data_IF_296537656620
#
_entry.id   IF_296537656620
#
_cell.length_a   1.000
_cell.length_b   1.000
_cell.length_c   1.000
_cell.angle_alpha   90.00
_cell.angle_beta   90.00
_cell.angle_gamma   90.00
#
_symmetry.space_group_name_H-M   'P 1'
#
loop_
_entity.id
_entity.type
_entity.pdbx_description
1 polymer ?
#
# COMPACT_ATOMS: atom_id res chain seq x y z
N UNK A 1 17.89 14.33 7.22
CA UNK A 1 16.15 13.95 6.73
C UNK A 1 16.39 14.12 5.23
N UNK A 2 16.59 13.21 4.28
CA UNK A 2 16.23 13.34 2.99
C UNK A 2 14.44 13.55 2.61
N UNK A 3 14.44 14.40 1.65
CA UNK A 3 13.22 15.04 1.48
C UNK A 3 12.05 14.26 0.71
N UNK A 4 11.80 12.93 1.07
CA UNK A 4 11.06 11.86 0.89
C UNK A 4 9.87 12.34 0.62
N UNK A 5 9.18 13.45 0.75
CA UNK A 5 7.97 13.48 0.41
C UNK A 5 7.51 14.06 -1.09
N UNK A 6 8.28 14.01 -1.82
CA UNK A 6 8.29 14.03 -3.53
C UNK A 6 8.96 13.14 -4.01
N UNK A 7 9.40 11.90 -3.41
CA UNK A 7 10.66 10.92 -4.02
C UNK A 7 9.16 10.07 -4.52
N UNK A 8 7.92 9.45 -4.32
CA UNK A 8 7.28 8.20 -4.93
C UNK A 8 6.24 8.84 -5.74
N UNK A 9 5.68 10.64 -5.60
CA UNK A 9 4.45 11.02 -6.34
C UNK A 9 5.55 11.03 -7.80
N UNK A 10 6.84 11.46 -7.86
CA UNK A 10 7.82 12.24 -9.00
C UNK A 10 7.72 11.03 -10.03
N UNK A 11 7.58 9.46 -9.46
CA UNK A 11 7.71 8.30 -10.11
C UNK A 11 6.35 7.99 -10.55
N UNK A 12 5.27 7.97 -10.27
CA UNK A 12 4.37 7.53 -10.73
C UNK A 12 3.52 9.41 -12.12
N UNK A 13 3.69 8.30 -13.19
CA UNK A 13 2.67 9.19 -14.25
C UNK A 13 0.70 9.47 -13.90
N UNK A 14 0.24 10.54 -14.46
CA UNK A 14 -1.36 10.77 -14.06
C UNK A 14 -1.81 9.58 -14.70
N UNK A 15 -1.36 9.02 -15.40
CA UNK A 15 -2.39 7.82 -16.25
C UNK A 15 -2.22 6.53 -15.00
N UNK A 16 -1.02 6.42 -14.41
CA UNK A 16 -0.95 5.18 -13.21
C UNK A 16 -1.56 5.59 -11.81
N UNK A 17 -1.62 7.02 -11.53
CA UNK A 17 -2.58 7.47 -10.72
C UNK A 17 -3.83 7.11 -10.89
N UNK A 18 -4.16 7.88 -12.38
CA UNK A 18 -5.84 7.11 -12.38
C UNK A 18 -6.24 5.46 -12.32
N UNK A 19 -5.25 4.98 -12.85
CA UNK A 19 -5.62 3.42 -12.79
C UNK A 19 -5.75 2.73 -11.35
N UNK A 20 -4.55 3.89 -10.57
CA UNK A 20 -4.83 2.79 -8.68
C UNK A 20 -6.29 3.39 -8.45
N UNK A 21 -6.65 4.55 -8.74
CA UNK A 21 -7.58 4.88 -8.31
C UNK A 21 -8.41 4.44 -8.36
N UNK A 22 -8.80 4.29 -9.54
CA UNK A 22 -10.22 3.39 -10.56
C UNK A 22 -10.40 2.07 -10.16
N UNK A 23 -8.77 1.17 -9.63
CA UNK A 23 -8.89 -0.12 -8.55
C UNK A 23 -9.28 0.53 -7.50
N UNK A 24 -9.08 1.42 -6.84
CA UNK A 24 -9.39 1.18 -5.34
C UNK A 24 -10.74 1.36 -5.29
N UNK A 25 -11.38 2.23 -6.17
CA UNK A 25 -12.70 2.49 -5.88
C UNK A 25 -13.69 1.36 -6.24
N UNK A 26 -13.25 0.25 -6.75
CA UNK A 26 -13.43 -0.90 -6.69
C UNK A 26 -13.51 -1.85 -5.37
N UNK A 27 -12.85 -1.35 -4.58
CA UNK A 27 -12.50 -2.12 -3.03
C UNK A 27 -13.76 -2.09 -2.48
N UNK A 28 -14.17 -3.08 -1.91
CA UNK A 28 -15.13 -3.22 -0.90
C UNK A 28 -14.43 -3.21 0.18
N UNK A 29 -14.48 -2.91 1.19
CA UNK A 29 -13.71 -2.75 2.62
C UNK A 29 -13.88 -3.84 3.57
N UNK A 30 -15.21 -5.31 3.38
CA UNK A 30 -15.35 -6.01 3.97
C UNK A 30 -14.25 -7.01 3.29
N UNK A 31 -14.36 -7.10 1.95
CA UNK A 31 -13.46 -8.10 1.40
C UNK A 31 -11.91 -8.07 1.57
N UNK A 32 -11.73 -6.67 1.40
CA UNK A 32 -9.98 -6.25 1.70
C UNK A 32 -9.98 -6.14 2.89
N UNK A 33 -10.33 -6.24 3.69
CA UNK A 33 -10.47 -6.27 5.52
C UNK A 33 -9.84 -7.53 5.58
N UNK A 34 -10.71 -9.02 5.12
CA UNK A 34 -10.04 -10.16 5.24
C UNK A 34 -9.00 -10.52 4.62
N UNK A 35 -8.51 -10.09 3.74
CA UNK A 35 -7.13 -10.45 3.32
C UNK A 35 -6.07 -9.73 3.28
N UNK A 36 -6.69 -8.04 4.26
CA UNK A 36 -5.55 -7.61 5.08
C UNK A 36 -4.92 -8.09 6.48
N UNK A 37 -6.41 -9.09 6.65
CA UNK A 37 -6.00 -10.03 8.61
C UNK A 37 -5.06 -11.03 7.66
N UNK A 38 -5.81 -11.65 6.63
CA UNK A 38 -4.52 -13.32 6.47
C UNK A 38 -3.40 -12.64 5.74
N UNK A 39 -2.80 -11.44 5.46
CA UNK A 39 -1.05 -11.37 5.03
C UNK A 39 -0.87 -10.59 6.14
N UNK A 40 -1.36 -10.35 7.33
CA UNK A 40 -0.88 -9.48 8.06
C UNK A 40 -0.56 -11.07 9.03
N UNK A 41 -1.77 -12.29 9.33
CA UNK A 41 -0.80 -13.09 9.82
C UNK A 41 0.14 -13.96 9.27
N UNK A 42 0.03 -13.99 7.86
CA UNK A 42 1.36 -14.59 7.25
C UNK A 42 2.36 -14.01 7.25
N UNK A 43 2.72 -12.66 7.45
CA UNK A 43 3.79 -11.81 7.44
C UNK A 43 4.04 -11.88 9.18
N UNK A 44 3.26 -12.01 9.98
CA UNK A 44 3.34 -12.15 11.25
C UNK A 44 3.54 -10.83 12.29
N UNK A 45 2.57 -9.83 11.62
CA UNK A 45 2.33 -8.14 11.50
C UNK A 45 1.15 -8.63 12.29
N UNK A 46 1.69 -7.60 13.70
CA UNK A 46 0.37 -7.34 14.75
C UNK A 46 0.12 -5.69 14.87
N UNK A 47 -1.33 -5.21 14.82
CA UNK A 47 -1.83 -4.04 15.02
C UNK A 47 -2.70 -3.58 14.10
N UNK A 48 -3.00 -4.27 12.92
CA UNK A 48 -3.00 -3.53 11.64
C UNK A 48 -4.62 -3.36 11.63
N UNK A 49 -5.73 -3.58 12.41
CA UNK A 49 -7.07 -3.55 12.39
C UNK A 49 -7.57 -2.67 12.45
N UNK A 50 -7.09 -1.39 13.58
CA UNK A 50 -7.13 -0.02 13.59
C UNK A 50 -6.95 0.80 12.24
N UNK A 51 -5.54 0.40 12.02
CA UNK A 51 -5.19 1.35 10.59
C UNK A 51 -5.61 0.80 9.51
N UNK A 52 -6.02 0.15 8.97
CA UNK A 52 -6.67 -0.45 8.06
C UNK A 52 -7.99 0.34 7.87
N UNK A 53 -8.60 0.58 8.54
CA UNK A 53 -9.79 1.43 8.15
C UNK A 53 -9.80 2.99 8.04
N UNK A 54 -9.24 3.54 8.84
CA UNK A 54 -8.65 4.85 8.56
C UNK A 54 -8.28 5.13 7.27
N UNK A 55 -6.93 4.27 6.55
CA UNK A 55 -6.08 4.37 5.42
C UNK A 55 -7.76 4.25 4.57
N UNK A 56 -8.16 2.98 4.73
CA UNK A 56 -9.41 2.80 3.55
C UNK A 56 -10.23 4.04 3.91
N UNK A 57 -10.35 4.48 4.64
CA UNK A 57 -11.49 5.92 4.86
C UNK A 57 -10.49 7.01 4.12
N UNK A 58 -9.41 7.35 4.32
CA UNK A 58 -8.40 8.47 4.18
C UNK A 58 -8.23 8.25 2.22
N UNK A 59 -8.24 6.78 1.78
CA UNK A 59 -8.36 6.54 0.38
C UNK A 59 -9.35 7.40 -0.02
N UNK A 60 -10.55 6.96 0.22
CA UNK A 60 -11.84 7.24 -0.42
C UNK A 60 -12.18 8.63 -0.26
N UNK A 61 -11.82 9.27 0.94
CA UNK A 61 -11.69 10.64 0.59
C UNK A 61 -10.75 11.25 -0.52
N UNK A 62 -10.02 11.08 -0.75
CA UNK A 62 -8.36 11.17 -1.55
C UNK A 62 -9.32 11.03 -3.28
N UNK A 63 -9.78 9.68 -3.21
CA UNK A 63 -10.04 9.84 -4.58
C UNK A 63 -11.26 10.59 -4.91
N UNK A 64 -11.92 10.86 -3.79
CA UNK A 64 -13.43 11.83 -4.37
C UNK A 64 -13.18 13.22 -4.38
N UNK A 65 -11.31 13.78 -4.27
CA UNK A 65 -11.21 14.92 -4.17
C UNK A 65 -9.97 15.39 -5.06
N UNK A 66 -9.43 14.00 -5.95
CA UNK A 66 -8.87 14.05 -7.03
C UNK A 66 -6.98 14.55 -6.14
N UNK A 67 -6.96 14.47 -4.82
CA UNK A 67 -5.96 14.92 -4.74
C UNK A 67 -5.17 13.68 -3.50
N UNK A 68 -3.69 13.15 -4.54
CA UNK A 68 -3.38 11.37 -4.45
C UNK A 68 -2.35 11.89 -3.51
N UNK A 69 -1.81 13.03 -3.12
CA UNK A 69 -0.67 13.50 -2.05
C UNK A 69 -1.13 13.36 -0.94
N UNK A 70 -1.74 13.23 0.13
CA UNK A 70 -2.05 12.76 1.15
C UNK A 70 -1.91 11.27 0.78
N UNK A 71 -2.09 10.76 0.33
CA UNK A 71 -2.32 8.92 0.23
C UNK A 71 -0.94 8.26 0.27
N UNK A 72 0.28 8.83 -0.51
CA UNK A 72 1.44 8.68 -0.72
C UNK A 72 2.53 9.22 0.87
N UNK A 73 1.67 10.36 1.09
CA UNK A 73 2.58 10.51 2.58
C UNK A 73 2.14 9.54 3.61
N UNK A 74 0.82 9.63 3.44
CA UNK A 74 0.31 8.59 4.73
C UNK A 74 0.66 6.79 4.84
N UNK A 75 1.16 6.39 3.40
CA UNK A 75 1.38 5.34 3.14
C UNK A 75 3.57 5.53 3.47
N UNK A 76 3.55 6.70 3.17
CA UNK A 76 5.33 6.64 3.67
C UNK A 76 5.31 7.17 5.17
N UNK A 77 4.43 7.18 5.90
CA UNK A 77 4.36 7.48 7.45
C UNK A 77 4.42 5.95 7.96
N UNK A 78 3.10 4.75 7.25
CA UNK A 78 3.30 4.34 7.77
C UNK A 78 4.34 3.20 7.42
N UNK A 79 4.99 2.91 6.64
CA UNK A 79 6.18 2.62 6.21
C UNK A 79 7.35 2.94 7.02
N UNK A 80 7.51 4.48 7.11
CA UNK A 80 8.47 4.63 8.19
C UNK A 80 8.50 4.44 9.71
N UNK A 81 7.08 4.36 10.25
CA UNK A 81 6.80 4.21 11.58
C UNK A 81 6.30 2.62 12.21
N UNK A 82 5.57 1.57 10.99
CA UNK A 82 5.08 0.58 11.30
C UNK A 82 5.90 -0.75 10.48
N UNK A 83 7.15 0.17 9.67
CA UNK A 83 7.82 -0.94 8.60
C UNK A 83 7.12 -1.20 7.37
N UNK A 84 8.41 -1.85 6.03
CA UNK A 84 7.71 -2.17 4.50
C UNK A 84 7.29 -3.69 4.23
N UNK A 85 6.90 -4.22 6.12
CA UNK A 85 5.91 -4.96 5.78
C UNK A 85 4.54 -4.67 6.36
N UNK A 86 4.15 -3.72 6.49
CA UNK A 86 2.80 -3.19 6.17
C UNK A 86 2.79 -2.57 4.86
N UNK A 87 3.18 -1.93 4.17
CA UNK A 87 3.04 -1.53 2.88
C UNK A 87 2.94 -2.80 2.22
N UNK A 88 3.44 -3.90 1.93
CA UNK A 88 3.69 -4.80 1.59
C UNK A 88 1.83 -5.59 1.70
N UNK A 89 1.60 -5.92 3.12
CA UNK A 89 0.60 -6.30 3.19
C UNK A 89 -0.76 -5.20 3.01
N UNK A 90 -0.62 -4.47 2.98
CA UNK A 90 -2.11 -2.93 2.08
C UNK A 90 -1.93 -3.51 0.64
N UNK A 91 -0.56 -3.56 0.34
CA UNK A 91 -1.01 -3.62 -1.39
C UNK A 91 -1.15 -4.81 -2.18
N UNK A 92 -0.69 -6.17 -1.16
CA UNK A 92 -1.38 -7.53 -1.91
C UNK A 92 -2.77 -7.16 -1.35
N UNK A 93 -3.32 -7.34 -0.21
CA UNK A 93 -4.51 -6.88 -0.03
C UNK A 93 -5.38 -6.09 -0.68
N UNK A 94 -4.86 -5.23 -1.18
CA UNK A 94 -5.79 -4.51 -2.59
C UNK A 94 -5.72 -5.41 -3.76
N UNK A 95 -4.45 -5.89 -4.33
CA UNK A 95 -4.36 -6.87 -5.17
C UNK A 95 -5.50 -7.54 -5.44
N UNK A 96 -5.45 -8.94 -3.97
CA UNK A 96 -6.22 -9.69 -3.83
C UNK A 96 -8.01 -9.08 -3.67
N UNK A 97 -8.38 -8.26 -3.27
CA UNK A 97 -9.55 -7.64 -3.41
C UNK A 97 -10.37 -6.89 -4.74
N UNK A 98 -9.49 -7.08 -5.99
CA UNK A 98 -10.23 -6.19 -6.70
C UNK A 98 -9.75 -6.73 -7.81
N UNK A 99 -10.45 -6.62 -9.20
CA UNK A 99 -9.84 -7.41 -10.54
C UNK A 99 -9.04 -6.18 -11.45
N UNK A 100 -7.77 -6.11 -10.39
CA UNK A 100 -6.88 -5.65 -11.51
C UNK A 100 -6.48 -6.17 -12.84
N UNK A 101 -6.34 -5.64 -14.30
CA UNK A 101 -5.65 -5.61 -15.41
C UNK A 101 -4.21 -5.58 -14.54
N UNK A 102 -3.23 -6.66 -15.38
CA UNK A 102 -1.96 -6.84 -15.60
C UNK A 102 -1.15 -5.24 -14.94
N UNK A 103 -1.71 -3.92 -15.71
CA UNK A 103 -1.07 -2.63 -15.17
C UNK A 103 -1.42 -2.18 -13.90
N UNK A 104 -2.63 -2.62 -13.05
CA UNK A 104 -2.79 -2.24 -11.36
C UNK A 104 -2.06 -3.15 -10.46
N UNK A 105 -1.89 -4.08 -11.17
CA UNK A 105 -0.64 -5.08 -10.55
C UNK A 105 0.20 -4.56 -10.52
N UNK A 106 1.02 -4.34 -11.93
CA UNK A 106 1.91 -4.04 -11.54
C UNK A 106 2.88 -2.24 -10.95
N UNK A 107 1.86 -1.49 -11.61
CA UNK A 107 1.53 -0.62 -10.19
C UNK A 107 1.75 -0.26 -9.05
N UNK A 108 1.04 -0.94 -8.53
CA UNK A 108 0.41 -1.53 -6.44
C UNK A 108 2.01 -1.97 -6.30
N UNK A 109 2.53 -3.06 -7.05
CA UNK A 109 4.01 -3.79 -6.82
C UNK A 109 4.79 -2.58 -7.17
N UNK A 110 4.59 -1.49 -8.25
CA UNK A 110 5.46 -0.74 -7.96
C UNK A 110 6.01 0.20 -7.07
N UNK A 111 4.69 0.60 -6.26
CA UNK A 111 4.45 1.54 -5.28
C UNK A 111 5.17 0.16 -4.22
N UNK A 112 5.13 -0.63 -4.00
CA UNK A 112 5.97 -1.92 -2.88
C UNK A 112 7.00 -1.28 -3.11
N UNK A 113 7.49 -2.14 -4.17
CA UNK A 113 8.98 -1.56 -4.36
C UNK A 113 9.68 -0.45 -3.95
N UNK A 114 9.21 1.16 -4.09
CA UNK A 114 9.61 2.20 -4.19
C UNK A 114 9.81 2.15 -2.10
N UNK A 115 9.03 1.43 -2.10
CA UNK A 115 9.08 1.57 -0.22
C UNK A 115 10.09 0.40 0.24
N UNK A 116 10.58 -0.60 -0.97
CA UNK A 116 11.15 -1.61 -0.17
C UNK A 116 13.15 -1.44 -0.46
N UNK A 117 13.41 -0.94 0.62
CA UNK A 117 15.24 -0.77 -0.29
C UNK A 117 15.68 -2.66 0.74
N UNK A 118 17.21 -2.01 0.29
CA UNK A 118 18.01 -3.87 0.98
C UNK A 118 17.92 -4.03 2.38
N UNK A 119 18.02 -3.00 3.18
CA UNK A 119 17.53 -3.28 4.77
C UNK A 119 16.66 -3.96 5.14
N UNK A 120 15.56 -3.17 4.11
CA UNK A 120 13.83 -3.94 4.37
C UNK A 120 13.92 -5.50 3.55
N UNK A 121 14.60 -5.83 1.81
CA UNK A 121 14.51 -7.34 1.80
C UNK A 121 15.29 -7.91 2.88
N UNK A 122 16.64 -8.16 3.34
CA UNK A 122 17.45 -8.45 4.28
C UNK A 122 16.17 -8.99 5.83
N UNK A 123 15.45 -7.97 6.16
CA UNK A 123 14.32 -8.13 7.11
C UNK A 123 13.58 -8.66 6.99
N UNK A 124 12.52 -8.84 6.12
CA UNK A 124 11.48 -9.49 5.11
C UNK A 124 11.86 -11.39 4.79
N UNK A 125 13.19 -11.18 4.29
CA UNK A 125 14.00 -12.36 3.64
C UNK A 125 13.59 -13.07 5.77
N UNK A 126 14.56 -12.09 6.48
CA UNK A 126 14.69 -13.24 7.68
C UNK A 126 13.53 -13.21 8.26
N UNK A 127 12.67 -12.54 8.30
CA UNK A 127 11.24 -13.24 8.79
C UNK A 127 10.62 -14.19 7.81
N UNK A 128 11.31 -14.36 6.88
CA UNK A 128 10.02 -15.24 5.82
C UNK A 128 11.01 -16.93 6.16
N UNK A 129 12.03 -16.19 6.53
CA UNK A 129 12.94 -17.83 6.85
C UNK A 129 13.91 -18.51 5.33
N UNK A 130 14.04 -17.42 4.44
CA UNK A 130 14.56 -17.27 2.93
C UNK A 130 15.60 -16.77 3.17
#
# INVERSE_FOLDING_TARGET
MKNTRMYCIKKFSKADRDAIVNALKSVDYSDWAKHLAQFSRYLKISGWVSTGYDIYSDIRKYIDTDDWRPLFITLEKLATDAGVGYIVVLGFSVIASTALGIWGVAIITGIICSFVDKEELEKLNKTLGI
#
